data_IF_077582287870
#
_entry.id   IF_077582287870
#
_cell.length_a   1.000
_cell.length_b   1.000
_cell.length_c   1.000
_cell.angle_alpha   90.00
_cell.angle_beta   90.00
_cell.angle_gamma   90.00
#
_symmetry.space_group_name_H-M   'P 1'
#
loop_
_entity.id
_entity.type
_entity.pdbx_description
1 polymer ?
#
# COMPACT_ATOMS: atom_id res chain seq x y z
N UNK A 1 -35.79 -20.25 -19.76
CA UNK A 1 -33.96 -20.87 -19.89
C UNK A 1 -33.01 -19.95 -20.38
N UNK A 2 -33.29 -19.92 -21.86
CA UNK A 2 -32.02 -18.88 -22.49
C UNK A 2 -32.05 -17.23 -21.95
N UNK A 3 -33.07 -17.15 -21.83
CA UNK A 3 -32.82 -15.47 -21.10
C UNK A 3 -32.05 -15.38 -19.63
N UNK A 4 -32.33 -16.27 -18.64
CA UNK A 4 -31.64 -16.33 -17.77
C UNK A 4 -30.30 -16.81 -17.76
N UNK A 5 -29.72 -17.83 -18.80
CA UNK A 5 -28.45 -17.89 -18.59
C UNK A 5 -27.49 -16.93 -19.16
N UNK A 6 -28.43 -15.70 -20.08
CA UNK A 6 -27.56 -14.88 -20.55
C UNK A 6 -27.37 -13.30 -19.57
N UNK A 7 -28.52 -13.40 -18.99
CA UNK A 7 -28.44 -12.61 -17.33
C UNK A 7 -27.63 -12.76 -16.47
N UNK A 8 -27.17 -13.68 -16.20
CA UNK A 8 -26.24 -14.58 -15.50
C UNK A 8 -25.15 -14.18 -16.29
N UNK A 9 -24.91 -14.69 -17.36
CA UNK A 9 -23.19 -14.16 -17.95
C UNK A 9 -23.06 -12.64 -17.86
N UNK A 10 -23.83 -11.84 -18.14
CA UNK A 10 -23.74 -10.31 -17.73
C UNK A 10 -23.47 -9.60 -16.60
N UNK A 11 -24.13 -10.17 -15.85
CA UNK A 11 -23.93 -10.00 -14.24
C UNK A 11 -22.73 -10.72 -13.71
N UNK A 12 -22.13 -11.95 -14.01
CA UNK A 12 -20.60 -12.20 -13.75
C UNK A 12 -19.47 -11.25 -14.67
N UNK A 13 -19.68 -11.00 -15.46
CA UNK A 13 -18.93 -9.73 -15.97
C UNK A 13 -18.68 -8.65 -15.52
N UNK A 14 -19.74 -8.39 -14.78
CA UNK A 14 -19.53 -6.43 -13.76
C UNK A 14 -18.87 -7.16 -12.78
N UNK A 15 -18.80 -8.16 -11.74
CA UNK A 15 -17.63 -8.39 -11.06
C UNK A 15 -16.24 -8.42 -11.41
N UNK A 16 -15.92 -8.62 -12.39
CA UNK A 16 -14.53 -8.99 -12.74
C UNK A 16 -13.64 -7.58 -12.84
N UNK A 17 -14.87 -6.38 -13.33
CA UNK A 17 -13.89 -5.01 -13.51
C UNK A 17 -13.36 -4.40 -12.31
N UNK A 18 -13.82 -4.65 -11.15
CA UNK A 18 -13.48 -4.05 -10.17
C UNK A 18 -12.31 -4.03 -9.26
N UNK A 19 -11.22 -5.08 -9.53
CA UNK A 19 -10.56 -5.23 -9.29
C UNK A 19 -8.71 -4.52 -9.60
N UNK A 20 -9.22 -3.69 -10.86
CA UNK A 20 -7.82 -3.28 -11.44
C UNK A 20 -8.05 -2.04 -11.66
N UNK A 21 -8.75 -1.29 -11.12
CA UNK A 21 -9.75 0.50 -11.50
C UNK A 21 -8.60 1.25 -10.60
N UNK A 22 -8.11 1.17 -9.69
CA UNK A 22 -7.19 1.80 -9.37
C UNK A 22 -5.61 1.89 -9.49
N UNK A 23 -5.06 0.54 -9.50
CA UNK A 23 -3.73 0.11 -10.41
C UNK A 23 -3.82 0.45 -12.14
N UNK A 24 -4.79 0.48 -12.75
CA UNK A 24 -5.22 0.97 -13.91
C UNK A 24 -5.23 2.51 -14.06
N UNK A 25 -5.48 3.27 -13.39
CA UNK A 25 -5.79 4.93 -12.92
C UNK A 25 -4.13 5.19 -12.90
N UNK A 26 -3.83 4.34 -11.97
CA UNK A 26 -2.27 4.86 -11.29
C UNK A 26 -1.60 4.96 -12.49
N UNK A 27 -1.53 4.02 -13.59
CA UNK A 27 -0.55 3.76 -14.51
C UNK A 27 -0.61 4.33 -15.70
N UNK A 28 -1.95 4.95 -16.08
CA UNK A 28 -2.87 5.59 -16.93
C UNK A 28 -2.68 6.86 -17.27
N UNK A 29 -2.65 7.52 -15.80
CA UNK A 29 -2.58 9.08 -16.04
C UNK A 29 -1.05 9.52 -15.70
N UNK A 30 -0.88 10.91 -15.80
CA UNK A 30 0.41 11.85 -15.63
C UNK A 30 -0.48 12.43 -13.65
N UNK A 31 0.48 12.07 -12.68
CA UNK A 31 0.41 12.82 -11.57
C UNK A 31 1.53 14.04 -11.32
N UNK A 32 1.51 14.98 -10.44
CA UNK A 32 2.21 16.29 -9.98
C UNK A 32 1.48 16.02 -8.46
N UNK A 33 2.20 15.33 -7.62
CA UNK A 33 1.96 15.72 -6.28
C UNK A 33 2.75 16.98 -6.05
N UNK A 34 1.87 17.59 -4.94
CA UNK A 34 1.73 19.08 -4.54
C UNK A 34 3.11 19.73 -4.06
N UNK A 35 3.98 19.05 -2.94
CA UNK A 35 4.80 18.75 -2.12
C UNK A 35 6.00 17.50 -2.43
N UNK A 36 6.86 17.71 -1.55
CA UNK A 36 8.08 16.45 -1.55
C UNK A 36 7.54 15.25 -0.87
N UNK A 37 7.17 15.42 0.22
CA UNK A 37 6.16 14.38 1.45
C UNK A 37 5.50 13.70 0.23
N UNK A 38 4.39 14.12 -0.18
CA UNK A 38 3.29 13.97 -1.28
C UNK A 38 4.16 13.09 -2.27
N UNK A 39 5.33 13.77 -3.24
CA UNK A 39 6.09 13.30 -3.96
C UNK A 39 6.90 11.78 -4.02
N UNK A 40 7.61 11.89 -2.62
CA UNK A 40 8.34 10.78 -2.04
C UNK A 40 7.31 9.48 -1.83
N UNK A 41 6.10 9.81 -1.11
CA UNK A 41 5.25 8.56 -0.88
C UNK A 41 4.43 8.22 -2.40
N UNK A 42 3.93 9.28 -2.96
CA UNK A 42 3.80 8.61 -4.28
C UNK A 42 4.53 7.85 -5.08
N UNK A 43 5.73 8.15 -4.73
CA UNK A 43 6.77 7.04 -6.02
C UNK A 43 7.06 6.07 -4.93
N UNK A 44 6.47 6.11 -4.22
CA UNK A 44 7.24 4.83 -3.39
C UNK A 44 5.84 3.62 -2.96
N UNK A 45 4.64 3.83 -3.44
CA UNK A 45 3.79 3.85 -3.23
C UNK A 45 2.91 2.81 -4.69
N UNK A 46 3.47 3.72 -5.39
CA UNK A 46 3.98 3.17 -7.14
C UNK A 46 4.40 2.03 -7.52
N UNK A 47 5.84 2.17 -6.76
CA UNK A 47 6.84 1.22 -6.69
C UNK A 47 6.52 0.11 -6.39
N UNK A 48 6.12 0.11 -5.38
CA UNK A 48 5.36 -1.33 -4.58
C UNK A 48 3.57 -1.70 -5.36
N UNK A 49 3.20 -1.03 -5.86
CA UNK A 49 1.99 -1.00 -5.92
C UNK A 49 2.59 -1.91 -7.49
N UNK A 50 3.66 -1.96 -8.36
CA UNK A 50 3.80 -2.39 -9.34
C UNK A 50 4.15 -3.30 -8.80
N UNK A 51 5.43 -3.46 -8.21
CA UNK A 51 6.05 -4.92 -7.76
C UNK A 51 5.31 -5.73 -7.27
N UNK A 52 3.70 -5.77 -6.82
CA UNK A 52 2.70 -6.54 -6.61
C UNK A 52 1.89 -7.11 -7.16
N UNK A 53 1.72 -5.70 -8.20
CA UNK A 53 0.95 -6.60 -9.43
C UNK A 53 1.73 -7.39 -10.88
N UNK A 54 3.22 -7.04 -11.31
CA UNK A 54 3.83 -7.41 -12.02
C UNK A 54 4.40 -9.16 -11.31
N UNK A 55 5.06 -8.55 -10.12
CA UNK A 55 5.76 -9.89 -10.06
C UNK A 55 5.35 -11.04 -8.85
N UNK A 56 4.43 -10.56 -7.79
CA UNK A 56 4.17 -11.16 -6.63
C UNK A 56 2.46 -11.66 -7.25
N UNK A 57 1.95 -10.91 -7.92
CA UNK A 57 0.42 -11.18 -9.11
C UNK A 57 -0.49 -10.95 -7.35
N UNK A 58 -0.26 -10.14 -6.73
CA UNK A 58 -1.24 -9.85 -5.43
C UNK A 58 -1.77 -8.42 -6.10
N UNK A 59 -3.18 -9.02 -6.50
CA UNK A 59 -3.79 -7.73 -6.87
C UNK A 59 -5.03 -6.50 -5.48
N UNK A 60 -4.72 -7.37 -4.65
CA UNK A 60 -4.94 -6.90 -3.09
C UNK A 60 -4.08 -5.98 -2.95
N UNK A 61 -3.08 -6.52 -2.71
CA UNK A 61 -1.89 -5.52 -2.40
C UNK A 61 -1.56 -4.37 -3.30
N UNK A 62 -1.57 -5.00 -4.36
CA UNK A 62 -1.13 -3.63 -5.69
C UNK A 62 -2.70 -2.87 -5.91
N UNK A 63 -3.66 -3.37 -5.55
CA UNK A 63 -4.59 -2.47 -4.72
C UNK A 63 -4.66 -0.90 -4.45
N UNK A 64 -4.18 -1.67 -3.19
CA UNK A 64 -4.12 -0.95 -1.56
C UNK A 64 -3.07 0.21 -2.11
N UNK A 65 -1.45 -0.40 -2.15
CA UNK A 65 -0.77 0.41 -2.26
C UNK A 65 -0.91 1.84 -3.48
N UNK A 66 -1.81 1.16 -4.39
CA UNK A 66 -2.12 1.81 -5.53
C UNK A 66 -2.96 3.42 -5.02
N UNK A 67 -4.50 3.01 -4.20
CA UNK A 67 -4.90 3.87 -3.56
C UNK A 67 -4.10 4.91 -3.21
N UNK A 68 -3.28 4.51 -2.15
CA UNK A 68 -2.43 5.43 -1.26
C UNK A 68 -1.53 6.64 -2.26
N UNK A 69 -0.89 6.03 -3.32
CA UNK A 69 -0.20 6.21 -4.05
C UNK A 69 -1.41 7.79 -5.02
N UNK A 70 -2.74 7.45 -4.85
CA UNK A 70 -3.19 8.20 -5.79
C UNK A 70 -3.84 9.38 -4.52
N UNK A 71 -3.94 9.03 -3.53
CA UNK A 71 -4.19 9.47 -2.40
C UNK A 71 -3.01 10.33 -2.37
N UNK A 72 -1.61 10.22 -2.01
CA UNK A 72 -0.50 10.94 -1.99
C UNK A 72 -0.51 12.10 -3.18
N UNK A 73 -0.21 11.82 -4.64
CA UNK A 73 -0.78 12.38 -5.69
C UNK A 73 -1.95 13.66 -5.15
N UNK A 74 -2.41 13.32 -4.59
CA UNK A 74 -3.47 14.53 -4.12
C UNK A 74 -2.85 15.77 -2.85
N UNK A 75 -2.09 15.23 -2.57
CA UNK A 75 -1.42 15.75 -1.24
C UNK A 75 -2.01 15.53 0.18
N UNK A 76 -2.82 14.85 0.02
CA UNK A 76 -3.10 13.96 1.38
C UNK A 76 -1.85 13.71 2.40
N UNK A 77 -1.67 13.78 3.35
CA UNK A 77 -0.72 13.26 3.99
C UNK A 77 -1.12 12.48 4.79
N UNK A 78 -0.99 11.31 4.00
CA UNK A 78 -0.63 9.52 4.74
C UNK A 78 -0.03 8.91 5.56
N UNK A 79 -0.80 8.30 6.52
CA UNK A 79 0.04 7.60 7.77
C UNK A 79 0.11 6.46 7.11
N UNK A 80 1.04 5.44 7.86
CA UNK A 80 1.06 3.99 8.31
C UNK A 80 -0.64 3.55 8.33
N UNK A 81 -0.79 2.38 7.69
CA UNK A 81 -1.92 1.37 8.03
C UNK A 81 -1.94 1.76 9.30
N UNK A 82 -3.55 1.75 10.05
CA UNK A 82 -3.43 1.18 10.83
C UNK A 82 -3.25 -0.40 11.30
N UNK A 83 -2.41 -0.69 12.54
CA UNK A 83 -1.80 -1.58 12.70
C UNK A 83 -3.46 -2.99 12.86
N UNK A 84 -4.38 -2.33 13.70
CA UNK A 84 -5.37 -3.54 13.47
C UNK A 84 -6.07 -3.76 12.12
N UNK A 85 -5.47 -3.44 11.47
CA UNK A 85 -5.72 -3.10 9.84
C UNK A 85 -5.46 -4.99 9.29
N UNK A 86 -3.99 -5.65 9.80
CA UNK A 86 -3.08 -6.23 9.80
C UNK A 86 -3.72 -7.20 10.68
N UNK A 87 -3.97 -8.79 9.96
CA UNK A 87 -3.78 -9.73 10.61
C UNK A 87 -2.56 -10.26 11.17
N UNK A 88 -1.72 -9.44 11.60
CA UNK A 88 -0.29 -9.85 11.89
C UNK A 88 0.21 -11.44 13.34
N UNK A 89 0.80 -12.45 12.84
CA UNK A 89 0.86 -12.77 14.19
C UNK A 89 1.25 -12.83 15.16
N UNK A 90 0.92 -13.18 16.38
CA UNK A 90 1.10 -13.26 17.64
C UNK A 90 2.14 -12.44 17.98
N UNK A 91 3.39 -13.63 17.32
CA UNK A 91 4.69 -13.24 17.70
C UNK A 91 5.24 -11.92 17.31
N UNK A 92 4.97 -11.59 16.36
CA UNK A 92 5.26 -10.30 15.66
C UNK A 92 4.76 -8.66 15.81
N UNK A 93 3.44 -9.00 16.51
CA UNK A 93 2.78 -7.76 17.01
C UNK A 93 3.32 -6.67 17.58
N UNK A 94 4.25 -7.59 18.93
CA UNK A 94 4.43 -6.45 19.56
C UNK A 94 5.65 -5.60 19.09
N UNK A 95 6.92 -6.21 18.23
CA UNK A 95 7.67 -5.56 17.17
C UNK A 95 6.94 -4.62 16.07
N UNK A 96 5.94 -5.03 15.40
CA UNK A 96 5.11 -3.50 14.52
C UNK A 96 5.00 -2.83 15.18
N UNK A 97 3.94 -2.99 15.99
CA UNK A 97 3.55 -2.20 16.84
C UNK A 97 4.06 -1.20 17.52
N UNK A 98 5.71 -1.51 18.38
CA UNK A 98 6.35 -0.73 18.80
C UNK A 98 6.60 0.16 17.20
N UNK A 99 7.10 -0.30 16.45
CA UNK A 99 7.77 0.25 14.62
C UNK A 99 6.67 1.35 14.57
N UNK A 100 5.19 1.32 14.26
CA UNK A 100 4.50 2.11 14.53
C UNK A 100 4.21 3.19 15.45
N UNK A 101 3.92 3.14 16.48
CA UNK A 101 4.03 3.79 17.99
C UNK A 101 5.19 5.07 17.71
N UNK A 102 6.63 4.44 17.65
CA UNK A 102 7.80 5.11 17.44
C UNK A 102 7.55 6.47 16.13
N UNK A 103 7.12 5.77 14.53
CA UNK A 103 6.82 6.68 13.52
C UNK A 103 5.74 7.51 13.83
N UNK A 104 4.38 6.87 14.45
CA UNK A 104 3.34 8.05 14.84
C UNK A 104 4.24 9.14 15.70
N UNK A 105 4.98 8.33 16.63
CA UNK A 105 5.54 10.00 17.43
C UNK A 105 6.34 11.10 17.02
N UNK A 106 6.72 11.01 15.72
CA UNK A 106 8.11 11.57 15.11
C UNK A 106 7.10 12.10 13.94
N UNK A 107 6.04 11.69 13.69
CA UNK A 107 5.29 11.96 12.38
C UNK A 107 5.15 13.39 11.98
N UNK A 108 4.75 14.09 12.56
CA UNK A 108 4.34 15.67 12.38
C UNK A 108 5.90 16.39 12.64
N UNK A 109 6.66 16.24 13.65
CA UNK A 109 8.42 16.72 12.96
C UNK A 109 8.61 16.58 11.79
N UNK A 110 8.36 15.44 11.31
CA UNK A 110 9.16 14.44 10.27
C UNK A 110 8.75 15.33 9.20
N UNK A 111 7.66 15.51 9.18
CA UNK A 111 6.73 15.81 8.12
C UNK A 111 7.11 16.97 7.39
N UNK A 112 7.93 17.90 8.25
CA UNK A 112 8.15 19.30 8.00
C UNK A 112 9.68 19.44 7.79
N UNK A 113 10.13 17.83 8.74
CA UNK A 113 11.70 18.45 8.32
C UNK A 113 12.84 17.05 7.45
N UNK A 114 12.07 16.36 7.61
CA UNK A 114 12.43 15.23 6.91
C UNK A 114 11.32 14.23 6.00
N UNK A 115 11.16 15.10 5.01
CA UNK A 115 10.04 14.71 4.12
C UNK A 115 10.36 13.22 3.32
N UNK A 116 11.52 13.02 2.96
CA UNK A 116 11.54 11.85 2.12
C UNK A 116 11.88 10.36 3.52
N UNK A 117 12.80 10.66 4.17
CA UNK A 117 12.96 9.32 5.49
C UNK A 117 11.21 9.19 5.95
N UNK A 118 10.80 9.90 6.43
CA UNK A 118 9.28 9.94 6.89
C UNK A 118 8.56 8.92 5.75
N UNK A 119 8.24 9.51 4.52
CA UNK A 119 7.41 8.77 3.23
C UNK A 119 8.35 7.32 3.18
N UNK A 120 9.41 6.97 3.25
CA UNK A 120 10.38 5.52 3.01
C UNK A 120 10.12 4.87 4.52
N UNK A 121 9.51 5.30 5.72
CA UNK A 121 9.15 4.54 6.74
C UNK A 121 7.86 4.31 6.98
N UNK A 122 6.84 5.15 6.40
CA UNK A 122 5.36 4.57 6.34
C UNK A 122 5.34 4.04 4.83
N UNK A 123 5.86 3.83 4.06
CA UNK A 123 5.69 2.66 2.77
C UNK A 123 6.02 1.59 3.54
N UNK A 124 7.96 1.52 3.62
CA UNK A 124 8.33 0.47 4.29
C UNK A 124 7.45 -0.26 5.38
N UNK A 125 6.89 0.13 6.81
CA UNK A 125 6.51 -0.09 7.68
C UNK A 125 4.98 -0.69 7.03
N UNK A 126 4.50 -0.11 6.15
CA UNK A 126 2.96 -1.06 5.58
C UNK A 126 3.70 -2.27 4.87
N UNK A 127 4.45 -2.16 3.82
CA UNK A 127 5.26 -3.34 3.16
C UNK A 127 5.28 -4.18 4.49
N UNK A 128 5.99 -4.07 5.63
CA UNK A 128 6.59 -5.04 6.53
C UNK A 128 5.50 -5.66 7.10
N UNK A 129 4.27 -4.62 7.43
CA UNK A 129 3.46 -5.11 7.89
C UNK A 129 2.66 -6.36 7.50
N UNK A 130 2.14 -6.10 5.85
CA UNK A 130 1.51 -6.74 4.96
C UNK A 130 2.32 -7.81 5.01
N UNK A 131 3.65 -8.24 4.23
CA UNK A 131 4.54 -9.18 4.15
C UNK A 131 4.28 -9.95 5.36
N UNK A 132 4.37 -9.10 6.79
CA UNK A 132 4.18 -10.16 7.94
C UNK A 132 2.88 -10.95 8.57
N UNK A 133 2.10 -10.56 7.73
CA UNK A 133 0.73 -10.59 7.68
C UNK A 133 0.68 -11.85 6.87
N UNK A 134 0.99 -12.06 5.76
CA UNK A 134 1.09 -13.55 5.15
C UNK A 134 2.46 -14.28 5.38
N UNK A 135 2.90 -13.85 6.32
CA UNK A 135 4.13 -14.41 6.71
C UNK A 135 4.99 -16.37 6.23
N UNK A 136 4.94 -16.03 4.94
CA UNK A 136 5.61 -17.19 3.92
C UNK A 136 7.01 -16.41 3.62
N UNK A 137 7.11 -15.00 2.83
CA UNK A 137 8.70 -14.88 2.03
C UNK A 137 9.00 -14.00 3.01
N UNK A 138 10.19 -14.98 3.71
CA UNK A 138 11.10 -14.49 4.40
C UNK A 138 11.97 -13.16 4.06
N UNK A 139 12.24 -12.85 2.78
CA UNK A 139 13.12 -12.45 2.09
C UNK A 139 12.58 -10.94 2.16
N UNK A 140 11.27 -11.15 1.95
CA UNK A 140 10.54 -9.83 1.32
C UNK A 140 9.82 -8.84 2.43
N UNK A 141 9.28 -9.63 3.62
CA UNK A 141 9.70 -9.42 5.13
C UNK A 141 10.58 -8.51 5.31
N UNK A 142 12.00 -9.35 5.56
CA UNK A 142 13.28 -8.93 6.16
C UNK A 142 13.60 -7.33 5.23
N UNK A 143 13.21 -7.66 3.95
CA UNK A 143 13.80 -6.69 2.65
C UNK A 143 12.73 -4.92 3.26
N UNK A 144 11.38 -5.19 3.54
CA UNK A 144 10.70 -4.62 3.95
C UNK A 144 11.46 -3.72 5.26
N UNK A 145 11.07 -4.88 6.49
CA UNK A 145 11.83 -4.31 7.73
C UNK A 145 13.03 -3.70 7.12
N UNK A 146 13.92 -3.98 7.14
CA UNK A 146 15.26 -3.06 7.10
C UNK A 146 15.13 -1.95 6.26
N UNK A 147 14.45 -1.98 5.58
CA UNK A 147 13.94 -0.43 5.03
C UNK A 147 13.63 0.87 5.52
N UNK A 148 12.91 -0.08 6.46
CA UNK A 148 12.26 0.91 7.45
C UNK A 148 13.34 1.29 8.68
N UNK A 149 14.29 0.45 9.23
CA UNK A 149 15.33 0.24 10.43
C UNK A 149 16.34 1.17 9.80
#
# INVERSE_FOLDING_TARGET
MAIYNKLLLIFTFFFLYSCSSSYEKLNNANFSPPDSFSKHLFDMYKEKANFEAEKMHDWNSAKLYSEKALEAAKGVKIQPENINYWKIPNEHQTQIKLAYDNLMSIYEPALIHDPYNLANAISSLDCWSEQQEENWQTWDINNCKDSFL
#
